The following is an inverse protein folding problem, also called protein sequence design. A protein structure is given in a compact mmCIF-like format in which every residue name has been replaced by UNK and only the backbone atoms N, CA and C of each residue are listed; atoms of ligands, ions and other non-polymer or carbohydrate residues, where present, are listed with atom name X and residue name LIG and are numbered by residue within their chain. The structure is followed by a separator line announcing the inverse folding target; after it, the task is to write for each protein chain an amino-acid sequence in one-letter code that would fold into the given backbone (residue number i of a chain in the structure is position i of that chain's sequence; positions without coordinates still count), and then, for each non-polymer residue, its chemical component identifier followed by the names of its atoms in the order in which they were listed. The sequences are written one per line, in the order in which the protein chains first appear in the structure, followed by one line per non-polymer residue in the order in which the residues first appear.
data_IF_289795916792
#
_entry.id   IF_289795916792
#
_cell.length_a   1.000
_cell.length_b   1.000
_cell.length_c   1.000
_cell.angle_alpha   90.00
_cell.angle_beta   90.00
_cell.angle_gamma   90.00
#
_symmetry.space_group_name_H-M   'P 1'
#
loop_
_entity.id
_entity.type
_entity.pdbx_description
1 polymer ?
#
# COMPACT_ATOMS: atom_id res chain seq x y z
N UNK A 1 -37.48 -24.67 59.63
CA UNK A 1 -37.32 -23.19 59.96
C UNK A 1 -37.69 -22.15 58.51
N UNK A 2 -38.76 -21.15 58.66
CA UNK A 2 -39.08 -20.33 58.36
C UNK A 2 -38.29 -19.52 57.89
N UNK A 3 -38.25 -18.85 56.46
CA UNK A 3 -37.73 -17.37 56.42
C UNK A 3 -37.98 -16.30 57.91
N UNK A 4 -39.13 -16.44 58.17
CA UNK A 4 -39.83 -15.21 59.17
C UNK A 4 -39.36 -15.84 60.31
N UNK A 5 -39.03 -17.16 60.57
CA UNK A 5 -38.16 -17.31 62.48
C UNK A 5 -36.89 -17.17 61.79
N UNK A 6 -36.17 -17.12 60.93
CA UNK A 6 -35.15 -16.65 60.92
C UNK A 6 -34.72 -14.94 60.67
N UNK A 7 -35.25 -14.59 60.58
CA UNK A 7 -35.61 -12.77 60.78
C UNK A 7 -35.57 -12.36 62.02
N UNK A 8 -36.28 -13.32 62.82
CA UNK A 8 -36.72 -12.90 64.31
C UNK A 8 -35.31 -13.10 65.04
N UNK A 9 -35.04 -14.40 64.91
CA UNK A 9 -33.90 -14.70 65.49
C UNK A 9 -32.54 -13.63 65.19
N UNK A 10 -32.57 -13.10 64.32
CA UNK A 10 -31.13 -12.45 63.62
C UNK A 10 -31.76 -11.06 64.70
N UNK A 11 -32.56 -10.56 64.20
CA UNK A 11 -32.76 -9.12 64.84
C UNK A 11 -32.59 -9.26 66.38
N UNK A 12 -33.34 -10.37 67.04
CA UNK A 12 -33.10 -10.84 68.37
C UNK A 12 -31.35 -11.11 69.11
N UNK A 13 -30.66 -10.75 68.16
CA UNK A 13 -29.04 -11.37 68.44
C UNK A 13 -28.75 -10.05 69.23
N UNK A 14 -28.04 -9.84 70.01
CA UNK A 14 -27.03 -8.87 70.79
C UNK A 14 -25.71 -8.09 69.89
N UNK A 15 -25.79 -9.03 69.02
CA UNK A 15 -24.75 -8.24 67.56
C UNK A 15 -25.29 -7.85 66.38
N UNK A 16 -26.66 -7.74 66.51
CA UNK A 16 -27.47 -6.75 65.43
C UNK A 16 -26.74 -5.39 65.35
N UNK A 17 -26.48 -5.06 64.57
CA UNK A 17 -26.69 -3.84 64.46
C UNK A 17 -27.51 -2.99 62.88
N UNK A 18 -28.43 -2.51 63.48
CA UNK A 18 -29.36 -2.41 61.98
C UNK A 18 -28.96 -0.99 61.36
N UNK A 19 -28.57 -0.45 61.61
CA UNK A 19 -27.42 0.99 60.76
C UNK A 19 -26.14 0.44 60.38
N UNK A 20 -25.58 -0.28 60.71
CA UNK A 20 -24.55 -1.15 60.11
C UNK A 20 -25.09 -1.48 58.75
N UNK A 21 -26.29 -2.92 59.21
CA UNK A 21 -26.87 -3.48 57.82
C UNK A 21 -27.57 -2.65 56.87
N UNK A 22 -28.23 -1.33 57.68
CA UNK A 22 -28.82 -1.03 56.33
C UNK A 22 -27.43 -0.16 55.69
N UNK A 23 -26.23 0.24 56.11
CA UNK A 23 -25.05 1.46 55.50
C UNK A 23 -24.62 0.34 54.14
N UNK A 24 -23.92 -0.77 54.54
CA UNK A 24 -24.04 -2.27 53.99
C UNK A 24 -24.72 -2.46 52.82
N UNK A 25 -26.39 -2.28 53.17
CA UNK A 25 -27.02 -2.15 52.02
C UNK A 25 -27.54 -1.14 51.08
N UNK A 26 -27.18 -0.20 51.64
CA UNK A 26 -27.66 1.01 50.47
C UNK A 26 -25.94 1.06 49.69
N UNK A 27 -24.76 0.84 50.32
CA UNK A 27 -23.78 0.54 49.82
C UNK A 27 -23.39 -0.55 48.79
N UNK A 28 -24.44 -1.36 48.77
CA UNK A 28 -24.63 -2.88 47.41
C UNK A 28 -25.15 -2.33 46.85
N UNK A 29 -25.93 -1.60 46.72
CA UNK A 29 -27.19 -1.45 45.68
C UNK A 29 -26.72 -0.22 45.43
N UNK A 30 -25.82 0.93 45.44
CA UNK A 30 -25.77 1.74 44.58
C UNK A 30 -24.37 1.45 43.87
N UNK A 31 -23.23 0.28 44.30
CA UNK A 31 -22.20 -0.21 43.77
C UNK A 31 -22.74 -1.57 42.58
N UNK A 32 -24.37 -1.91 42.65
CA UNK A 32 -24.97 -2.42 41.62
C UNK A 32 -24.92 -1.35 40.63
N UNK A 33 -26.40 -0.08 41.39
CA UNK A 33 -26.86 0.52 40.00
C UNK A 33 -25.60 1.34 39.15
N UNK A 34 -24.53 1.30 39.54
CA UNK A 34 -23.09 1.75 38.83
C UNK A 34 -22.58 1.12 38.55
N UNK A 35 -22.05 -0.25 38.76
CA UNK A 35 -21.85 -1.33 37.47
C UNK A 35 -23.11 -1.07 36.21
N UNK A 36 -24.15 -1.21 36.82
CA UNK A 36 -25.32 -1.15 35.89
C UNK A 36 -25.53 -0.58 34.72
N UNK A 37 -25.01 1.18 35.04
CA UNK A 37 -24.87 1.97 34.40
C UNK A 37 -23.65 2.18 33.21
N UNK A 38 -22.79 1.86 34.41
CA UNK A 38 -21.16 1.27 33.24
C UNK A 38 -21.29 0.51 32.74
N UNK A 39 -22.14 -0.90 32.96
CA UNK A 39 -22.52 -1.63 31.68
C UNK A 39 -22.95 -1.27 30.45
N UNK A 40 -24.30 -0.25 30.46
CA UNK A 40 -25.18 0.79 29.51
C UNK A 40 -23.76 1.80 28.57
N UNK A 41 -23.31 2.49 29.50
CA UNK A 41 -21.82 3.31 28.78
C UNK A 41 -21.36 2.40 28.24
N UNK A 42 -20.76 1.20 28.36
CA UNK A 42 -19.68 0.46 27.46
C UNK A 42 -20.56 -0.37 26.24
N UNK A 43 -21.30 -0.44 26.38
CA UNK A 43 -22.64 -0.91 25.63
C UNK A 43 -22.85 0.22 24.42
N UNK A 44 -23.09 1.08 24.92
CA UNK A 44 -22.99 2.42 23.87
C UNK A 44 -21.95 2.45 23.11
N UNK A 45 -20.83 2.51 23.97
CA UNK A 45 -19.56 3.09 23.14
C UNK A 45 -19.30 2.01 22.37
N UNK A 46 -19.63 0.52 22.10
CA UNK A 46 -19.12 -0.51 21.43
C UNK A 46 -20.06 0.03 20.58
N UNK A 47 -21.34 -0.08 20.40
CA UNK A 47 -22.18 0.41 19.28
C UNK A 47 -21.61 1.13 18.49
N UNK A 48 -21.03 2.25 18.74
CA UNK A 48 -20.88 3.21 18.19
C UNK A 48 -19.63 3.19 17.70
N UNK A 49 -18.36 2.29 18.37
CA UNK A 49 -17.04 2.04 17.05
C UNK A 49 -17.49 1.14 16.29
N UNK A 50 -18.85 0.27 16.31
CA UNK A 50 -19.04 -0.39 15.68
C UNK A 50 -19.80 0.02 14.06
N UNK A 51 -20.78 1.35 14.43
CA UNK A 51 -21.18 1.87 13.68
C UNK A 51 -20.23 2.99 12.91
N UNK A 52 -19.07 3.45 13.34
CA UNK A 52 -17.65 3.96 13.05
C UNK A 52 -16.98 3.37 11.98
N UNK A 53 -17.03 1.83 12.18
CA UNK A 53 -16.36 1.35 11.41
C UNK A 53 -16.81 0.58 10.22
N UNK A 54 -18.26 0.41 10.30
CA UNK A 54 -19.32 0.15 9.04
C UNK A 54 -19.71 1.79 8.20
N UNK A 55 -19.32 2.90 8.63
CA UNK A 55 -19.29 3.93 7.82
C UNK A 55 -18.08 4.28 7.33
N UNK A 56 -17.20 3.99 7.58
CA UNK A 56 -15.45 3.90 7.26
C UNK A 56 -15.55 3.05 5.92
N UNK A 57 -15.98 1.58 6.21
CA UNK A 57 -16.14 0.49 5.24
C UNK A 57 -16.78 0.85 3.69
N UNK A 58 -18.05 1.90 4.43
CA UNK A 58 -19.19 1.96 3.73
C UNK A 58 -18.15 3.25 2.64
N UNK A 59 -17.35 4.13 2.83
CA UNK A 59 -16.76 4.97 2.32
C UNK A 59 -16.00 4.56 1.63
N UNK A 60 -14.78 3.33 2.22
CA UNK A 60 -13.85 3.20 1.67
C UNK A 60 -14.64 2.59 -0.02
N UNK A 61 -15.67 1.64 0.13
CA UNK A 61 -15.84 0.66 -0.99
C UNK A 61 -16.81 2.00 -1.96
N UNK A 62 -17.26 3.11 -1.46
CA UNK A 62 -17.79 4.11 -2.29
C UNK A 62 -16.26 4.92 -3.55
N UNK A 63 -15.23 4.74 -2.31
CA UNK A 63 -14.58 5.03 -2.98
C UNK A 63 -13.81 4.45 -3.75
N UNK A 64 -13.77 3.61 -3.88
CA UNK A 64 -13.39 1.96 -4.69
C UNK A 64 -13.83 2.04 -5.67
N UNK A 65 -15.43 2.11 -5.55
CA UNK A 65 -16.39 2.28 -6.84
C UNK A 65 -16.34 3.57 -7.79
N UNK A 66 -15.65 4.98 -7.09
CA UNK A 66 -15.96 6.05 -7.97
C UNK A 66 -14.37 5.91 -8.88
N UNK A 67 -13.49 5.00 -8.17
CA UNK A 67 -12.26 4.51 -8.61
C UNK A 67 -12.20 3.98 -9.97
N UNK A 68 -13.40 2.55 -9.66
CA UNK A 68 -13.40 1.83 -10.91
C UNK A 68 -14.15 2.58 -12.17
N UNK A 69 -15.07 2.79 -11.72
CA UNK A 69 -16.03 4.32 -12.71
C UNK A 69 -14.88 4.52 -13.38
N UNK A 70 -14.03 5.31 -12.68
CA UNK A 70 -13.21 7.24 -13.28
C UNK A 70 -12.21 5.99 -14.27
N UNK A 71 -11.21 4.65 -13.79
CA UNK A 71 -10.32 3.68 -14.51
C UNK A 71 -11.53 3.19 -16.16
N UNK A 72 -12.63 2.61 -15.62
CA UNK A 72 -13.36 2.40 -16.75
C UNK A 72 -13.48 3.54 -17.66
N UNK A 73 -14.45 4.70 -17.71
CA UNK A 73 -13.96 6.08 -18.22
C UNK A 73 -12.35 6.26 -18.97
N UNK A 74 -11.30 6.12 -18.61
CA UNK A 74 -10.61 6.33 -18.98
C UNK A 74 -9.78 5.42 -19.74
N UNK A 75 -10.06 4.03 -19.31
CA UNK A 75 -10.17 2.64 -21.02
C UNK A 75 -10.84 3.29 -21.93
N UNK A 76 -12.46 3.49 -21.59
CA UNK A 76 -13.28 3.88 -22.66
C UNK A 76 -12.81 4.70 -23.31
N UNK A 77 -12.50 5.79 -22.94
CA UNK A 77 -11.91 6.99 -23.89
C UNK A 77 -10.24 6.37 -24.71
N UNK A 78 -9.60 5.84 -24.01
CA UNK A 78 -8.31 5.33 -24.99
C UNK A 78 -8.85 4.61 -25.75
N UNK A 79 -9.91 3.55 -25.36
CA UNK A 79 -10.65 2.66 -26.50
C UNK A 79 -10.91 3.44 -28.09
N UNK A 80 -11.80 4.34 -27.42
CA UNK A 80 -12.12 5.57 -28.48
C UNK A 80 -10.86 6.31 -29.31
N UNK A 81 -10.11 6.69 -28.63
CA UNK A 81 -8.28 7.14 -28.80
C UNK A 81 -7.86 6.39 -29.76
N UNK A 82 -7.79 4.93 -29.47
CA UNK A 82 -7.00 4.12 -30.43
C UNK A 82 -8.04 3.51 -31.59
N UNK A 83 -9.31 3.39 -31.70
CA UNK A 83 -9.90 3.61 -33.10
C UNK A 83 -9.82 5.05 -33.45
N UNK A 84 -9.32 6.40 -33.38
CA UNK A 84 -9.13 7.67 -34.46
C UNK A 84 -7.83 8.00 -34.44
N UNK A 85 -6.86 7.43 -33.65
CA UNK A 85 -5.10 8.04 -34.33
C UNK A 85 -4.62 7.23 -35.47
N UNK A 86 -4.95 6.87 -36.79
CA UNK A 86 -4.40 7.05 -37.61
C UNK A 86 -2.79 7.71 -38.32
N UNK A 87 -2.26 8.77 -37.52
CA UNK A 87 -1.18 9.29 -37.91
C UNK A 87 -0.15 9.45 -36.92
N UNK A 88 0.88 9.14 -37.45
CA UNK A 88 2.27 9.01 -37.30
C UNK A 88 2.97 10.26 -36.79
N UNK A 89 3.96 10.00 -36.13
CA UNK A 89 5.00 11.13 -35.60
C UNK A 89 5.02 11.91 -34.70
N UNK A 90 5.24 11.32 -33.08
CA UNK A 90 5.95 11.65 -32.26
C UNK A 90 6.46 10.80 -31.28
N UNK A 91 5.65 9.46 -31.27
CA UNK A 91 5.58 8.89 -29.63
C UNK A 91 6.78 7.72 -29.29
N UNK A 92 7.52 7.66 -29.77
CA UNK A 92 9.11 6.98 -29.24
C UNK A 92 9.94 7.68 -28.32
N UNK A 93 9.81 7.44 -26.60
CA UNK A 93 10.94 7.48 -25.86
C UNK A 93 12.07 7.61 -26.38
N UNK A 94 12.74 8.33 -25.41
CA UNK A 94 14.39 8.95 -26.28
C UNK A 94 15.46 7.12 -26.23
N UNK A 95 15.10 6.29 -25.61
CA UNK A 95 15.72 4.83 -25.19
C UNK A 95 14.95 4.11 -26.56
N UNK A 96 13.96 4.29 -27.22
CA UNK A 96 13.68 3.70 -28.03
C UNK A 96 13.95 4.00 -29.46
N UNK A 97 14.34 5.46 -29.78
CA UNK A 97 15.44 6.09 -30.87
C UNK A 97 16.80 5.58 -30.54
N UNK A 98 17.10 5.44 -29.82
CA UNK A 98 18.56 4.80 -29.69
C UNK A 98 18.58 3.49 -29.75
N UNK A 99 17.35 2.21 -29.57
CA UNK A 99 17.71 1.04 -29.59
C UNK A 99 17.69 0.86 -31.10
N UNK A 100 16.69 1.63 -31.79
CA UNK A 100 16.60 1.22 -33.39
C UNK A 100 17.67 2.47 -34.13
N UNK A 101 18.09 3.38 -33.28
CA UNK A 101 19.66 3.69 -34.32
C UNK A 101 20.99 2.61 -34.72
N UNK A 102 20.83 2.13 -33.20
CA UNK A 102 22.01 0.98 -33.40
C UNK A 102 21.85 -0.33 -34.29
N UNK A 103 20.73 -1.11 -34.44
CA UNK A 103 20.62 -1.83 -35.56
C UNK A 103 20.40 -1.02 -37.18
N UNK A 104 21.21 -2.08 -37.78
CA UNK A 104 21.36 -2.16 -39.70
C UNK A 104 19.86 -1.32 -40.06
N UNK A 105 20.45 -0.17 -41.19
CA UNK A 105 18.91 0.02 -41.44
C UNK A 105 17.79 -0.87 -42.00
N UNK A 106 18.51 -2.20 -42.80
CA UNK A 106 17.83 -2.95 -43.19
C UNK A 106 16.73 -3.71 -42.30
N UNK A 107 17.40 -4.07 -40.77
CA UNK A 107 16.66 -4.61 -39.70
C UNK A 107 15.78 -3.61 -38.80
N UNK A 108 16.33 -2.48 -38.78
CA UNK A 108 15.42 -0.83 -38.37
C UNK A 108 14.09 -0.64 -38.96
N UNK A 109 14.64 -1.06 -40.28
CA UNK A 109 12.96 -0.98 -41.23
C UNK A 109 11.87 -2.01 -41.16
N UNK A 110 12.23 -3.02 -40.21
CA UNK A 110 11.67 -4.50 -40.11
C UNK A 110 10.72 -4.44 -39.02
N UNK A 111 9.29 -3.87 -39.14
CA UNK A 111 8.05 -3.48 -38.47
C UNK A 111 8.20 -5.08 -37.13
N UNK A 112 8.43 -6.37 -37.55
CA UNK A 112 8.39 -7.54 -36.96
C UNK A 112 9.87 -7.59 -35.63
N UNK A 113 10.70 -7.28 -37.04
CA UNK A 113 12.22 -7.00 -35.71
C UNK A 113 12.11 -5.87 -34.61
N UNK A 114 11.60 -4.90 -35.14
CA UNK A 114 11.71 -3.67 -34.05
C UNK A 114 10.94 -3.82 -33.06
N UNK A 115 9.67 -4.61 -33.63
CA UNK A 115 8.83 -5.11 -32.92
C UNK A 115 9.16 -5.85 -31.61
N UNK A 116 9.43 -7.38 -31.89
CA UNK A 116 10.42 -8.69 -31.38
C UNK A 116 11.39 -7.55 -30.23
N UNK A 117 12.22 -6.95 -30.70
CA UNK A 117 13.36 -6.20 -30.19
C UNK A 117 12.91 -5.34 -28.80
N UNK A 118 11.39 -4.92 -29.48
CA UNK A 118 10.95 -3.32 -28.11
C UNK A 118 10.36 -4.70 -27.49
N UNK A 119 9.52 -5.80 -27.74
CA UNK A 119 8.97 -6.94 -27.19
C UNK A 119 10.08 -7.21 -25.71
N UNK A 120 11.07 -7.48 -26.47
CA UNK A 120 11.84 -8.55 -25.74
C UNK A 120 12.81 -7.71 -24.36
N UNK A 121 12.89 -6.16 -25.11
CA UNK A 121 13.78 -5.10 -23.96
C UNK A 121 12.11 -4.33 -23.34
N UNK A 122 11.20 -4.63 -23.82
CA UNK A 122 9.96 -3.77 -22.49
C UNK A 122 9.22 -4.34 -22.18
N UNK A 123 9.97 -6.02 -21.57
CA UNK A 123 9.31 -6.79 -21.07
C UNK A 123 9.61 -5.82 -19.43
N UNK A 124 8.60 -6.34 -18.67
CA UNK A 124 8.58 -5.77 -17.54
C UNK A 124 9.66 -6.53 -16.40
N UNK A 125 11.02 -5.66 -17.03
CA UNK A 125 12.15 -5.94 -16.75
C UNK A 125 12.53 -5.10 -14.98
N UNK A 126 13.22 -6.04 -14.13
CA UNK A 126 13.57 -4.94 -12.69
C UNK A 126 13.70 -3.58 -13.21
N UNK A 127 14.67 -3.36 -14.76
CA UNK A 127 15.15 -2.09 -14.62
C UNK A 127 13.81 -1.10 -15.05
N UNK A 128 13.11 -1.38 -15.40
CA UNK A 128 11.41 -0.60 -15.66
C UNK A 128 10.78 -0.55 -14.19
N UNK A 129 10.65 -1.37 -13.71
CA UNK A 129 9.63 -1.66 -12.52
C UNK A 129 11.01 -0.32 -11.22
N UNK A 130 12.42 -0.32 -11.72
CA UNK A 130 13.15 0.61 -10.83
C UNK A 130 13.16 2.09 -11.46
N UNK A 131 13.01 2.22 -12.73
CA UNK A 131 12.75 3.28 -13.77
C UNK A 131 11.16 3.81 -12.98
N UNK A 132 10.04 2.95 -13.17
CA UNK A 132 8.87 3.49 -12.38
C UNK A 132 8.96 3.84 -11.13
N UNK A 133 9.61 3.21 -10.44
CA UNK A 133 9.96 3.25 -8.54
C UNK A 133 10.39 4.88 -8.59
N UNK A 134 11.28 5.18 -9.17
CA UNK A 134 12.14 6.63 -9.55
C UNK A 134 11.53 7.66 -9.57
N UNK A 135 10.85 8.01 -11.04
CA UNK A 135 10.33 8.72 -11.75
C UNK A 135 8.45 9.03 -11.68
N UNK A 136 8.43 8.09 -10.90
CA UNK A 136 6.75 8.51 -10.62
C UNK A 136 6.24 9.45 -9.60
N UNK A 137 5.54 10.52 -9.67
CA UNK A 137 5.34 10.98 -9.24
C UNK A 137 3.50 11.17 -8.72
N UNK A 138 2.92 11.53 -7.94
CA UNK A 138 1.78 11.29 -6.93
C UNK A 138 1.00 12.70 -8.06
N UNK A 139 0.27 11.64 -8.81
CA UNK A 139 -0.71 12.71 -9.62
C UNK A 139 -1.80 13.70 -8.50
N UNK A 140 -2.06 14.70 -9.20
CA UNK A 140 -2.69 15.82 -7.96
C UNK A 140 -4.08 15.18 -8.07
N UNK A 141 -4.20 14.40 -8.72
CA UNK A 141 -5.88 13.86 -8.60
C UNK A 141 -5.92 12.25 -7.81
N UNK A 142 -4.69 11.64 -7.42
CA UNK A 142 -4.75 10.28 -6.20
C UNK A 142 -4.58 10.62 -4.67
N UNK A 143 -5.02 9.92 -4.09
CA UNK A 143 -4.64 10.01 -3.06
C UNK A 143 -3.14 9.28 -2.80
N UNK A 144 -2.83 9.78 -1.45
CA UNK A 144 -1.40 9.71 -0.89
C UNK A 144 -1.61 7.82 -1.04
N UNK A 145 -2.16 7.26 -0.35
CA UNK A 145 -2.81 5.54 -0.50
C UNK A 145 -2.32 4.92 -1.77
N UNK A 146 -3.20 5.88 -2.99
CA UNK A 146 -2.76 5.20 -3.85
C UNK A 146 -1.54 4.92 -4.73
N UNK A 147 -0.56 6.09 -4.59
CA UNK A 147 0.34 6.68 -4.79
C UNK A 147 1.50 5.38 -3.99
N UNK A 148 1.12 5.29 -2.88
CA UNK A 148 1.93 4.57 -1.82
C UNK A 148 1.76 3.30 -2.39
N UNK A 149 0.50 2.51 -2.95
CA UNK A 149 0.16 1.16 -3.65
C UNK A 149 1.00 1.23 -4.68
N UNK A 150 0.74 1.84 -5.54
CA UNK A 150 2.02 1.88 -6.80
C UNK A 150 2.96 1.96 -6.77
N UNK A 151 3.81 2.88 -5.84
CA UNK A 151 5.29 2.79 -5.48
C UNK A 151 5.52 1.57 -5.01
N UNK A 152 4.96 1.00 -4.33
CA UNK A 152 5.00 -0.60 -3.31
C UNK A 152 4.95 -1.74 -4.47
N UNK A 153 3.85 -1.62 -5.55
CA UNK A 153 4.02 -2.51 -6.90
C UNK A 153 5.45 -2.31 -7.57
N UNK A 154 5.88 -1.17 -7.83
CA UNK A 154 7.57 -0.84 -8.37
C UNK A 154 8.05 -1.38 -7.68
N UNK A 155 8.27 -0.90 -6.10
CA UNK A 155 9.67 -1.28 -5.41
C UNK A 155 9.46 -3.35 -5.74
N UNK A 156 8.18 -4.42 -5.15
CA UNK A 156 8.50 -5.44 -5.34
C UNK A 156 8.62 -5.72 -6.59
N UNK A 157 8.10 -5.39 -8.01
CA UNK A 157 8.66 -5.49 -9.07
C UNK A 157 9.74 -5.77 -9.41
N UNK A 158 10.65 -4.68 -9.19
CA UNK A 158 12.16 -4.50 -9.38
C UNK A 158 12.94 -5.11 -8.44
N UNK A 159 12.30 -5.69 -6.91
CA UNK A 159 13.02 -6.53 -6.34
C UNK A 159 13.33 -7.85 -6.45
N UNK A 160 11.84 -8.26 -7.06
CA UNK A 160 11.35 -9.57 -7.28
C UNK A 160 11.99 -10.23 -8.44
N UNK A 161 11.67 -9.27 -9.37
CA UNK A 161 12.62 -9.50 -10.84
C UNK A 161 14.03 -9.47 -10.53
N UNK A 162 14.77 -9.11 -9.60
CA UNK A 162 16.27 -9.17 -9.28
C UNK A 162 16.47 -10.53 -8.11
N UNK A 163 15.38 -11.05 -7.94
CA UNK A 163 15.45 -12.42 -6.53
C UNK A 163 16.46 -11.87 -5.72
N UNK A 164 16.18 -10.91 -5.18
CA UNK A 164 16.60 -10.21 -3.59
C UNK A 164 16.08 -10.60 -2.82
N UNK A 165 16.40 -11.89 -1.63
CA UNK A 165 16.16 -13.06 -0.94
C UNK A 165 16.17 -12.55 0.33
N UNK A 166 17.49 -11.42 0.39
CA UNK A 166 18.14 -11.21 1.65
C UNK A 166 18.20 -9.64 1.82
N UNK A 167 18.69 -8.97 3.29
CA UNK A 167 18.43 -7.46 3.31
C UNK A 167 19.98 -7.17 2.79
N UNK A 168 20.97 -7.55 2.85
CA UNK A 168 22.24 -7.72 2.57
C UNK A 168 22.57 -7.18 0.81
N UNK A 169 21.49 -7.81 0.13
CA UNK A 169 21.43 -7.70 -0.97
C UNK A 169 20.64 -6.50 -1.44
N UNK A 170 19.42 -6.05 -0.63
CA UNK A 170 18.45 -5.19 -0.77
C UNK A 170 19.66 -4.02 -0.25
N UNK A 171 20.46 -4.25 0.66
CA UNK A 171 21.34 -2.63 1.09
C UNK A 171 21.90 -2.10 0.18
N UNK A 172 23.10 -3.48 -0.69
CA UNK A 172 23.66 -3.37 -1.68
C UNK A 172 23.02 -2.72 -3.28
N UNK A 173 21.85 -3.26 -3.19
CA UNK A 173 21.19 -2.73 -4.69
C UNK A 173 21.11 -1.34 -4.09
N UNK A 174 20.15 -1.00 -3.16
CA UNK A 174 20.06 0.63 -3.22
C UNK A 174 21.14 1.21 -2.73
N UNK A 175 22.00 1.02 -2.30
CA UNK A 175 23.66 1.96 -1.96
C UNK A 175 23.82 2.03 -3.69
N UNK A 176 24.10 0.72 -4.34
CA UNK A 176 24.67 1.03 -6.00
C UNK A 176 23.63 1.70 -6.59
N UNK A 177 21.97 1.60 -6.45
CA UNK A 177 21.17 2.70 -7.24
C UNK A 177 21.50 4.29 -6.62
N UNK A 178 21.65 4.56 -5.52
CA UNK A 178 22.31 6.21 -5.41
C UNK A 178 23.57 6.14 -5.84
N UNK A 179 24.73 5.24 -5.66
CA UNK A 179 25.55 5.59 -6.68
C UNK A 179 25.54 5.56 -8.29
N UNK A 180 24.96 4.94 -8.71
CA UNK A 180 24.04 5.22 -10.39
C UNK A 180 23.77 6.43 -10.11
N UNK A 181 23.46 7.36 -9.66
CA UNK A 181 22.48 8.61 -9.50
C UNK A 181 23.61 9.65 -9.30
N UNK A 182 24.96 9.72 -9.08
CA UNK A 182 26.17 11.08 -8.90
C UNK A 182 26.73 10.55 -10.19
N UNK A 183 27.00 9.34 -10.29
CA UNK A 183 28.29 8.95 -12.00
C UNK A 183 27.59 9.96 -12.94
N UNK A 184 28.86 10.38 -13.74
CA UNK A 184 28.12 11.28 -14.72
C UNK A 184 28.02 10.39 -15.60
N UNK A 185 27.42 10.99 -16.74
CA UNK A 185 26.99 10.64 -17.92
C UNK A 185 27.53 9.73 -18.97
N UNK A 186 28.87 10.73 -18.93
CA UNK A 186 29.95 9.92 -19.95
C UNK A 186 30.40 8.36 -19.62
N UNK A 187 30.48 8.40 -18.47
CA UNK A 187 30.16 6.61 -17.93
C UNK A 187 28.97 5.44 -17.50
N UNK A 188 27.88 6.44 -17.53
CA UNK A 188 26.78 5.74 -18.16
C UNK A 188 26.80 4.73 -19.63
N UNK A 189 27.56 5.89 -20.46
CA UNK A 189 27.42 5.79 -21.88
C UNK A 189 28.25 4.20 -22.37
N UNK A 190 29.36 4.43 -21.78
CA UNK A 190 30.19 3.06 -21.95
C UNK A 190 29.86 2.12 -21.29
N UNK A 191 29.09 1.81 -20.15
CA UNK A 191 28.69 0.60 -19.79
C UNK A 191 27.06 0.22 -20.23
N UNK A 192 26.40 0.94 -21.30
CA UNK A 192 25.38 0.68 -21.42
C UNK A 192 24.47 -0.56 -21.35
N UNK A 193 24.65 -1.40 -22.09
CA UNK A 193 24.43 -2.77 -22.01
C UNK A 193 24.22 -3.68 -20.45
N UNK A 194 25.84 -3.44 -19.72
CA UNK A 194 26.06 -4.01 -18.30
C UNK A 194 25.13 -3.32 -17.25
N UNK A 195 24.94 -2.04 -17.53
CA UNK A 195 24.51 -0.78 -16.94
C UNK A 195 23.21 -1.40 -15.79
N UNK A 196 22.23 -2.08 -16.39
CA UNK A 196 20.64 -2.24 -15.77
C UNK A 196 21.33 -3.83 -14.90
N UNK A 197 22.40 -4.90 -15.00
CA UNK A 197 23.06 -6.01 -14.34
C UNK A 197 24.02 -5.43 -13.14
N UNK A 198 24.24 -3.92 -13.09
CA UNK A 198 25.19 -4.15 -12.12
C UNK A 198 24.67 -3.68 -10.82
N UNK A 199 24.40 -4.58 -10.04
CA UNK A 199 23.63 -4.36 -8.72
C UNK A 199 24.27 -4.31 -7.35
N UNK A 200 25.50 -4.16 -7.46
CA UNK A 200 26.35 -4.60 -6.66
C UNK A 200 27.49 -2.72 -6.12
N UNK A 201 27.50 -2.35 -5.09
CA UNK A 201 28.26 -1.14 -4.89
C UNK A 201 29.52 -1.17 -5.10
N UNK A 202 30.42 -2.33 -4.60
CA UNK A 202 31.81 -3.00 -5.02
C UNK A 202 31.75 -2.53 -6.63
N UNK A 203 31.53 -3.54 -7.74
CA UNK A 203 31.82 -3.37 -8.76
C UNK A 203 31.51 -2.27 -9.40
N UNK A 204 30.53 -0.89 -8.52
CA UNK A 204 30.61 0.29 -9.32
C UNK A 204 31.92 1.52 -8.57
N UNK A 205 32.46 1.01 -7.75
CA UNK A 205 33.51 1.08 -6.90
C UNK A 205 34.92 0.95 -8.03
N UNK A 206 35.11 -0.34 -7.97
CA UNK A 206 36.06 -0.90 -8.67
C UNK A 206 36.83 -0.43 -10.37
N UNK A 207 35.30 0.09 -11.08
CA UNK A 207 35.20 0.10 -12.56
C UNK A 207 36.07 1.97 -12.83
#
# INVERSE_FOLDING_TARGET
MTIATLKDLIIGSEDYDEELTKNIHSTIVEDRKAREENLRIEEQKEKLRIEEREEKLRFEQLRLDEQKRKNEFVLEKLRIQLGADTSKESLLPTEVSHIIAREPDDKANSYEHVKDLLLKRFKLTPEKFRQLFVTHQKAPERTWIDFYHELNTYFNGWIDGLKIDTFNKLSDLIITDQLKRKVPFEFKEYYLDEWANMNSPVQLAEN
#
